data_IF_810800039598
#
_entry.id   IF_810800039598
#
_cell.length_a   1.000
_cell.length_b   1.000
_cell.length_c   1.000
_cell.angle_alpha   90.00
_cell.angle_beta   90.00
_cell.angle_gamma   90.00
#
_symmetry.space_group_name_H-M   'P 1'
#
loop_
_entity.id
_entity.type
_entity.pdbx_description
1 polymer ?
#
# COMPACT_ATOMS: atom_id res chain seq x y z
N UNK A 1 0.07 36.62 -9.88
CA UNK A 1 0.98 35.80 -8.68
C UNK A 1 -0.57 34.66 -7.71
N UNK A 2 -1.87 34.59 -8.66
CA UNK A 2 -2.29 33.68 -8.17
C UNK A 2 -2.60 32.40 -8.49
N UNK A 3 -1.96 32.08 -9.63
CA UNK A 3 -2.45 30.65 -10.27
C UNK A 3 -2.07 29.47 -10.13
N UNK A 4 -0.44 29.63 -8.87
CA UNK A 4 -0.33 28.58 -8.15
C UNK A 4 -1.45 27.92 -6.86
N UNK A 5 -2.07 28.35 -6.26
CA UNK A 5 -3.02 28.43 -5.18
C UNK A 5 -4.12 27.58 -5.88
N UNK A 6 -5.00 27.96 -6.86
CA UNK A 6 -6.16 27.27 -6.97
C UNK A 6 -5.83 26.03 -7.63
N UNK A 7 -4.71 25.79 -8.24
CA UNK A 7 -4.09 24.13 -8.75
C UNK A 7 -4.02 23.49 -7.72
N UNK A 8 -3.40 23.88 -7.02
CA UNK A 8 -2.89 23.01 -5.63
C UNK A 8 -4.73 22.84 -4.77
N UNK A 9 -5.18 23.28 -4.96
CA UNK A 9 -6.58 22.87 -3.72
C UNK A 9 -7.71 22.05 -4.86
N UNK A 10 -7.52 21.95 -5.87
CA UNK A 10 -7.78 21.61 -7.05
C UNK A 10 -7.51 20.00 -7.20
N UNK A 11 -6.65 19.69 -7.11
CA UNK A 11 -5.17 18.77 -6.84
C UNK A 11 -6.06 18.14 -5.57
N UNK A 12 -5.71 18.72 -3.82
CA UNK A 12 -6.12 17.98 -2.94
C UNK A 12 -7.69 16.99 -3.21
N UNK A 13 -8.30 18.27 -3.63
CA UNK A 13 -10.46 17.90 -3.60
C UNK A 13 -10.16 16.53 -4.13
N UNK A 14 -9.71 16.32 -5.57
CA UNK A 14 -9.50 14.94 -6.31
C UNK A 14 -8.49 13.92 -5.84
N UNK A 15 -7.98 14.11 -5.10
CA UNK A 15 -6.73 13.32 -4.10
C UNK A 15 -7.99 12.56 -3.01
N UNK A 16 -8.05 13.51 -2.16
CA UNK A 16 -9.37 13.12 -1.28
C UNK A 16 -10.32 12.52 -1.79
N UNK A 17 -11.30 12.74 -2.64
CA UNK A 17 -12.30 11.95 -3.57
C UNK A 17 -11.85 10.47 -3.51
N UNK A 18 -10.62 10.30 -4.23
CA UNK A 18 -10.13 8.84 -4.77
C UNK A 18 -9.82 8.74 -3.46
N UNK A 19 -8.94 8.50 -2.26
CA UNK A 19 -8.87 8.28 -1.24
C UNK A 19 -9.58 7.62 -0.68
N UNK A 20 -10.75 8.17 -0.90
CA UNK A 20 -12.40 7.73 -0.17
C UNK A 20 -12.98 6.55 -0.68
N UNK A 21 -12.07 6.39 -1.79
CA UNK A 21 -13.03 5.57 -3.05
C UNK A 21 -12.51 3.93 -3.47
N UNK A 22 -10.80 4.36 -2.95
CA UNK A 22 -9.95 2.94 -3.06
C UNK A 22 -8.69 2.64 -2.47
N UNK A 23 -8.75 1.62 -1.72
CA UNK A 23 -7.60 1.63 -1.11
C UNK A 23 -6.54 1.67 -1.98
N UNK A 24 -6.50 1.14 -3.07
CA UNK A 24 -5.73 0.82 -4.03
C UNK A 24 -4.88 2.39 -4.06
N UNK A 25 -5.03 3.40 -3.41
CA UNK A 25 -3.75 5.11 -3.40
C UNK A 25 -3.69 4.78 -2.24
N UNK A 26 -3.85 3.91 -1.10
CA UNK A 26 -2.79 3.63 0.11
C UNK A 26 -1.44 3.36 0.30
N UNK A 27 -0.07 3.44 -0.47
CA UNK A 27 0.88 2.77 -0.45
C UNK A 27 1.24 1.57 0.65
N UNK A 28 0.60 1.34 2.34
CA UNK A 28 0.57 0.78 2.87
C UNK A 28 -0.18 -0.72 2.60
N UNK A 29 -0.80 -0.24 1.79
CA UNK A 29 -1.73 -1.81 1.24
C UNK A 29 -0.98 -2.71 0.54
N UNK A 30 0.23 -1.77 -0.35
CA UNK A 30 0.72 -3.16 -1.52
C UNK A 30 2.30 -3.64 -0.95
N UNK A 31 2.51 -2.85 0.47
CA UNK A 31 3.40 -3.39 1.50
C UNK A 31 3.00 -4.44 2.19
N UNK A 32 1.44 -4.31 2.62
CA UNK A 32 0.64 -5.34 3.45
C UNK A 32 0.53 -6.60 2.55
N UNK A 33 0.32 -6.39 1.48
CA UNK A 33 0.02 -8.00 0.27
C UNK A 33 1.53 -8.16 0.01
N UNK A 34 2.33 -7.71 -0.08
CA UNK A 34 3.65 -8.46 -0.15
C UNK A 34 4.11 -9.12 1.11
N UNK A 35 4.03 -8.08 2.41
CA UNK A 35 4.38 -9.17 3.65
C UNK A 35 3.79 -10.12 3.99
N UNK A 36 2.03 -10.32 3.80
CA UNK A 36 1.58 -11.53 3.21
C UNK A 36 1.76 -12.39 2.54
N UNK A 37 1.86 -12.62 1.60
CA UNK A 37 2.35 -13.30 0.17
C UNK A 37 4.21 -13.87 0.91
N UNK A 38 5.09 -13.42 1.41
CA UNK A 38 5.99 -13.87 1.46
C UNK A 38 6.01 -14.58 3.05
N UNK A 39 5.24 -14.05 3.63
CA UNK A 39 4.58 -15.22 4.95
C UNK A 39 4.26 -16.20 4.54
N UNK A 40 3.35 -16.25 3.48
CA UNK A 40 2.83 -17.43 3.35
C UNK A 40 3.73 -18.55 2.29
N UNK A 41 4.58 -17.83 1.91
CA UNK A 41 5.75 -19.04 0.71
C UNK A 41 6.90 -19.48 1.95
N UNK A 42 7.22 -18.97 3.21
CA UNK A 42 8.36 -18.87 3.59
C UNK A 42 7.61 -19.89 4.47
N UNK A 43 6.43 -19.48 5.51
CA UNK A 43 5.65 -19.82 6.41
C UNK A 43 4.33 -20.85 6.64
N UNK A 44 4.66 -21.51 5.62
CA UNK A 44 3.40 -21.92 4.97
C UNK A 44 2.17 -22.69 6.29
N UNK A 45 3.02 -23.28 7.49
CA UNK A 45 2.68 -24.04 8.36
C UNK A 45 1.51 -22.78 8.93
N UNK A 46 1.86 -21.90 8.76
CA UNK A 46 1.04 -20.58 9.85
C UNK A 46 -0.72 -20.41 9.39
N UNK A 47 -0.63 -21.00 8.03
CA UNK A 47 -2.19 -20.95 7.71
C UNK A 47 -3.40 -21.91 8.09
N UNK A 48 -2.28 -22.90 8.74
CA UNK A 48 -2.49 -23.82 9.29
C UNK A 48 -3.33 -23.86 10.59
N UNK A 49 -2.18 -23.17 11.35
CA UNK A 49 -2.39 -22.25 13.14
C UNK A 49 -3.87 -22.16 13.94
N UNK A 50 -3.86 -22.82 14.94
CA UNK A 50 -5.27 -22.39 15.35
C UNK A 50 -5.09 -21.12 15.75
N UNK A 51 -6.22 -20.43 15.81
CA UNK A 51 -6.48 -18.63 16.19
C UNK A 51 -6.48 -18.12 17.45
N UNK A 52 -5.10 -18.87 18.14
CA UNK A 52 -4.48 -18.80 19.69
C UNK A 52 -3.90 -17.81 19.65
N UNK A 53 -3.29 -17.53 21.41
CA UNK A 53 -2.48 -16.20 21.45
C UNK A 53 -0.68 -16.54 21.07
N UNK A 54 -0.95 -17.91 21.03
CA UNK A 54 0.74 -18.94 20.04
C UNK A 54 0.92 -18.30 19.09
N UNK A 55 -0.31 -18.84 18.33
CA UNK A 55 -0.14 -18.69 16.80
C UNK A 55 -0.23 -16.78 16.45
N UNK A 56 -0.75 -16.16 17.23
CA UNK A 56 -0.23 -14.91 16.70
C UNK A 56 0.63 -14.55 16.66
N UNK A 57 1.36 -15.26 18.48
CA UNK A 57 3.09 -15.01 18.18
C UNK A 57 4.24 -15.55 17.15
N UNK A 58 3.80 -16.44 16.88
CA UNK A 58 4.41 -16.59 15.84
C UNK A 58 4.02 -16.16 14.41
N UNK A 59 2.98 -15.54 14.08
CA UNK A 59 2.94 -15.05 13.17
C UNK A 59 3.41 -13.56 13.18
N UNK A 60 3.42 -12.62 14.74
CA UNK A 60 4.19 -11.57 14.61
C UNK A 60 5.33 -11.64 14.45
N UNK A 61 6.30 -12.27 14.71
CA UNK A 61 7.56 -13.13 14.42
C UNK A 61 7.89 -12.86 13.27
N UNK A 62 7.16 -14.39 12.43
CA UNK A 62 7.26 -14.61 10.69
C UNK A 62 7.51 -13.12 10.39
N UNK A 63 6.24 -12.25 10.66
CA UNK A 63 6.40 -10.95 10.07
C UNK A 63 7.32 -9.79 10.31
N UNK A 64 8.12 -9.89 11.18
CA UNK A 64 9.30 -9.12 11.36
C UNK A 64 10.13 -9.79 10.96
N UNK A 65 10.39 -10.99 10.92
CA UNK A 65 11.81 -11.67 9.93
C UNK A 65 11.73 -11.53 8.35
N UNK A 66 10.47 -11.47 8.04
CA UNK A 66 10.13 -11.22 6.49
C UNK A 66 10.13 -9.67 6.27
N UNK A 67 9.70 -9.34 7.13
CA UNK A 67 10.13 -7.34 7.22
C UNK A 67 11.37 -7.04 6.93
N UNK A 68 12.32 -7.17 7.69
CA UNK A 68 13.67 -7.40 7.53
C UNK A 68 14.44 -7.71 6.36
N UNK A 69 13.62 -8.88 5.25
CA UNK A 69 13.87 -9.00 4.55
C UNK A 69 13.43 -8.12 2.98
N UNK A 70 12.65 -7.88 3.29
CA UNK A 70 11.89 -6.10 2.35
C UNK A 70 13.00 -5.25 2.42
N UNK A 71 13.57 -5.41 1.01
CA UNK A 71 14.68 -4.69 0.58
C UNK A 71 14.38 -3.03 0.84
N UNK A 72 15.42 -1.71 0.85
CA UNK A 72 14.46 -0.48 0.27
C UNK A 72 14.43 -0.62 -1.05
N UNK A 73 15.19 -1.14 -1.79
CA UNK A 73 14.28 -1.09 -3.61
C UNK A 73 12.93 -1.25 -3.25
N UNK A 74 12.21 -2.49 -2.84
CA UNK A 74 10.96 -2.81 -2.70
C UNK A 74 10.21 -1.63 -2.71
N UNK A 75 10.47 -1.45 -0.86
CA UNK A 75 10.10 0.19 -0.44
C UNK A 75 10.09 1.57 -1.69
N UNK A 76 11.13 1.67 -2.23
CA UNK A 76 11.33 2.77 -3.25
C UNK A 76 10.12 2.29 -4.48
N UNK A 77 10.47 1.14 -4.69
CA UNK A 77 9.67 0.70 -5.92
C UNK A 77 7.50 1.29 -5.92
N UNK A 78 7.85 1.11 -5.08
CA UNK A 78 5.94 0.68 -4.07
C UNK A 78 6.05 2.50 -4.16
N UNK A 79 6.80 3.49 -3.05
CA UNK A 79 6.48 4.72 -3.20
C UNK A 79 6.40 5.31 -4.57
N UNK A 80 7.55 5.15 -5.74
CA UNK A 80 7.34 5.31 -7.10
C UNK A 80 6.22 5.01 -7.92
N UNK A 81 5.62 4.07 -7.29
CA UNK A 81 4.19 3.09 -7.98
C UNK A 81 2.96 4.20 -7.53
N UNK A 82 3.26 4.41 -6.34
CA UNK A 82 2.04 5.21 -5.88
C UNK A 82 2.09 6.83 -6.28
N UNK A 83 3.14 7.21 -6.83
CA UNK A 83 2.92 8.84 -7.50
C UNK A 83 2.34 8.44 -8.45
N UNK A 84 2.55 7.97 -9.64
CA UNK A 84 2.40 7.11 -10.71
C UNK A 84 0.42 6.70 -10.59
N UNK A 85 0.38 6.50 -9.63
CA UNK A 85 -1.34 5.98 -9.49
C UNK A 85 -1.71 7.62 -9.32
N UNK A 86 -1.51 8.25 -8.47
CA UNK A 86 -2.04 9.75 -7.87
C UNK A 86 -1.69 10.48 -9.43
N UNK A 87 -1.38 10.68 -10.17
CA UNK A 87 -0.80 11.32 -11.86
C UNK A 87 -2.30 10.93 -12.21
N UNK A 88 -2.23 9.27 -12.35
CA UNK A 88 -3.24 9.06 -13.26
C UNK A 88 -4.38 9.33 -12.62
N UNK A 89 -5.28 9.33 -11.23
CA UNK A 89 -6.29 9.82 -10.81
C UNK A 89 -6.14 11.67 -11.20
N UNK A 90 -4.99 12.12 -11.29
CA UNK A 90 -5.35 13.95 -11.10
C UNK A 90 -5.95 13.56 -12.72
N UNK A 91 -4.83 12.92 -13.52
CA UNK A 91 -5.51 12.67 -14.94
C UNK A 91 -6.80 12.04 -15.38
N UNK A 92 -6.79 11.34 -14.56
CA UNK A 92 -8.64 10.77 -14.47
C UNK A 92 -9.68 12.02 -13.70
N UNK A 93 -9.46 12.98 -13.29
CA UNK A 93 -10.26 13.93 -12.91
C UNK A 93 -11.08 13.10 -11.24
N UNK A 94 -10.19 12.17 -10.62
CA UNK A 94 -10.81 11.76 -9.71
C UNK A 94 -11.49 9.79 -10.28
N UNK A 95 -11.63 9.43 -11.87
CA UNK A 95 -12.18 8.79 -11.72
C UNK A 95 -11.33 7.35 -12.16
N UNK A 96 -12.03 6.22 -11.98
CA UNK A 96 -11.53 4.97 -12.20
C UNK A 96 -9.68 4.43 -13.32
N UNK A 97 -8.77 4.63 -12.53
CA UNK A 97 -7.54 4.29 -13.49
C UNK A 97 -7.46 2.62 -13.79
N UNK A 98 -6.56 2.39 -14.24
CA UNK A 98 -5.84 0.73 -14.83
C UNK A 98 -5.36 0.37 -13.42
N UNK A 99 -5.32 0.78 -12.02
CA UNK A 99 -4.83 0.66 -11.18
C UNK A 99 -5.57 0.59 -9.89
#
# INVERSE_FOLDING_TARGET
MESKSTAFKSADAVIERAVKRGPDLNPIENVWHILKGRIMEQYPHLTSLPNNDTAKEELVRAAICVWEEIGEEVLHKLLLSMQRRLEAVIEADGWYTKY
#
